data_IF_108781372563
#
_entry.id   IF_108781372563
#
_cell.length_a   1.000
_cell.length_b   1.000
_cell.length_c   1.000
_cell.angle_alpha   90.00
_cell.angle_beta   90.00
_cell.angle_gamma   90.00
#
_symmetry.space_group_name_H-M   'P 1'
#
loop_
_entity.id
_entity.type
_entity.pdbx_description
1 polymer ?
#
# COMPACT_ATOMS: atom_id res chain seq x y z
N UNK A 1 -25.03 20.87 -26.57
CA UNK A 1 -26.20 21.51 -25.36
C UNK A 1 -27.22 20.52 -25.34
N UNK A 2 -26.82 19.30 -24.24
CA UNK A 2 -27.78 19.18 -23.77
C UNK A 2 -27.76 18.44 -21.90
N UNK A 3 -28.59 18.64 -21.05
CA UNK A 3 -27.88 18.60 -19.56
C UNK A 3 -28.62 16.97 -19.10
N UNK A 4 -28.11 16.12 -18.22
CA UNK A 4 -28.75 15.50 -17.63
C UNK A 4 -27.64 14.98 -16.03
N UNK A 5 -28.05 15.63 -15.31
CA UNK A 5 -28.33 15.43 -13.91
C UNK A 5 -27.19 14.01 -13.46
N UNK A 6 -26.73 14.31 -12.37
CA UNK A 6 -26.08 13.58 -11.37
C UNK A 6 -26.86 13.39 -10.22
N UNK A 7 -27.57 11.74 -10.31
CA UNK A 7 -28.35 11.60 -8.77
C UNK A 7 -27.24 11.24 -7.92
N UNK A 8 -27.56 12.27 -6.86
CA UNK A 8 -26.87 11.80 -5.31
C UNK A 8 -27.56 10.43 -5.02
N UNK A 9 -26.71 9.86 -3.69
CA UNK A 9 -27.69 8.52 -3.33
C UNK A 9 -27.24 9.06 -2.33
N UNK A 10 -28.59 9.24 -1.21
CA UNK A 10 -28.78 9.39 0.69
C UNK A 10 -28.58 7.98 1.02
N UNK A 11 -27.59 8.00 1.59
CA UNK A 11 -27.04 6.91 2.80
C UNK A 11 -28.61 7.26 4.12
N UNK A 12 -29.49 6.33 4.28
CA UNK A 12 -30.56 6.10 5.17
C UNK A 12 -30.11 5.67 6.64
N UNK A 13 -29.71 6.58 7.75
CA UNK A 13 -28.90 5.97 8.59
C UNK A 13 -30.07 5.51 9.69
N UNK A 14 -30.30 4.21 10.01
CA UNK A 14 -31.36 3.12 10.88
C UNK A 14 -30.90 3.90 12.29
N UNK A 15 -31.94 4.59 12.91
CA UNK A 15 -32.42 4.85 14.26
C UNK A 15 -32.30 3.72 15.58
N UNK A 16 -31.54 3.63 16.17
CA UNK A 16 -31.00 2.73 17.51
C UNK A 16 -31.87 3.57 18.65
N UNK A 17 -33.29 2.96 18.69
CA UNK A 17 -33.57 3.29 20.28
C UNK A 17 -33.22 2.93 21.16
N UNK A 18 -32.98 3.68 22.36
CA UNK A 18 -32.30 3.31 23.93
C UNK A 18 -34.00 3.64 24.47
N UNK A 19 -34.10 2.76 25.28
CA UNK A 19 -34.86 2.97 26.42
C UNK A 19 -34.96 3.56 27.57
N UNK A 20 -35.64 4.12 28.03
CA UNK A 20 -35.62 4.67 29.71
C UNK A 20 -35.98 3.97 30.60
N UNK A 21 -35.75 4.08 32.21
CA UNK A 21 -35.93 3.33 32.92
C UNK A 21 -35.13 3.50 34.26
N UNK A 22 -35.64 4.78 34.62
CA UNK A 22 -36.13 4.79 36.47
C UNK A 22 -35.06 5.16 37.64
N UNK A 23 -35.20 6.18 38.09
CA UNK A 23 -35.14 6.62 39.53
C UNK A 23 -34.72 6.07 40.42
N UNK A 24 -33.72 6.67 41.90
CA UNK A 24 -33.74 6.21 43.07
C UNK A 24 -33.28 7.31 43.83
N UNK A 25 -33.02 7.60 45.08
CA UNK A 25 -33.15 8.43 45.74
C UNK A 25 -32.20 8.91 46.77
N UNK A 26 -31.74 10.10 47.15
CA UNK A 26 -30.93 10.87 48.09
C UNK A 26 -31.01 9.82 49.64
N UNK A 27 -29.92 10.18 50.41
CA UNK A 27 -30.04 11.24 50.82
C UNK A 27 -28.42 11.48 52.17
N UNK A 28 -28.05 12.73 52.16
CA UNK A 28 -27.72 13.69 53.24
C UNK A 28 -26.48 12.81 53.69
N UNK A 29 -25.60 13.80 54.21
CA UNK A 29 -24.77 14.30 55.22
C UNK A 29 -23.68 14.76 55.94
N UNK A 30 -23.35 15.90 56.67
CA UNK A 30 -22.15 16.52 57.27
C UNK A 30 -21.17 17.09 56.38
N UNK A 31 -21.09 18.21 56.96
CA UNK A 31 -19.71 19.62 56.50
C UNK A 31 -19.43 19.70 58.31
N UNK A 32 -17.91 20.25 58.32
CA UNK A 32 -16.67 20.23 58.62
C UNK A 32 -16.25 20.13 60.01
N UNK A 33 -14.78 20.16 60.31
CA UNK A 33 -14.16 21.40 60.27
C UNK A 33 -12.77 21.25 60.21
N UNK A 34 -12.00 22.54 59.66
CA UNK A 34 -10.50 23.15 59.84
C UNK A 34 -9.90 22.53 60.86
N UNK A 35 -8.52 22.39 61.08
CA UNK A 35 -7.66 22.92 61.23
C UNK A 35 -5.72 23.04 61.19
N UNK A 36 -5.42 24.00 60.48
CA UNK A 36 -3.94 24.30 60.63
C UNK A 36 -3.19 23.48 61.70
N UNK A 37 -1.76 23.24 60.68
CA UNK A 37 -0.82 23.31 60.94
C UNK A 37 0.35 23.37 60.68
N UNK A 38 1.54 24.38 60.98
CA UNK A 38 3.02 24.97 60.51
C UNK A 38 4.27 24.21 60.08
N UNK A 39 4.90 24.35 59.06
CA UNK A 39 6.51 24.62 59.47
C UNK A 39 7.18 23.14 59.79
N UNK A 40 7.99 22.42 58.43
CA UNK A 40 9.23 22.29 58.50
C UNK A 40 10.11 22.54 57.87
N UNK A 41 11.15 23.37 58.31
CA UNK A 41 12.32 23.62 58.02
C UNK A 41 12.89 22.31 56.61
N UNK A 42 13.56 22.96 55.30
CA UNK A 42 14.42 21.63 54.97
C UNK A 42 15.69 22.75 54.16
N UNK A 43 16.50 22.94 54.64
CA UNK A 43 18.06 23.28 54.14
C UNK A 43 17.87 23.27 52.54
N UNK A 44 19.50 24.55 52.41
CA UNK A 44 19.42 24.52 50.92
C UNK A 44 20.03 23.36 50.26
N UNK A 45 20.09 22.26 49.75
CA UNK A 45 20.70 21.54 48.77
C UNK A 45 21.50 21.96 47.84
N UNK A 46 22.91 21.99 47.95
CA UNK A 46 23.48 22.81 47.17
C UNK A 46 23.62 22.45 45.28
N UNK A 47 23.23 23.93 44.73
CA UNK A 47 23.36 24.16 43.41
C UNK A 47 24.83 23.22 42.95
N UNK A 48 24.42 21.98 41.80
CA UNK A 48 25.64 21.80 41.24
C UNK A 48 25.02 21.89 39.69
N UNK A 49 25.05 23.16 39.18
CA UNK A 49 25.43 23.71 38.35
C UNK A 49 25.01 22.74 36.77
N UNK A 50 23.97 22.35 36.25
CA UNK A 50 24.00 22.37 35.33
C UNK A 50 25.10 22.46 34.29
N UNK A 51 25.74 21.46 33.49
CA UNK A 51 26.05 21.59 31.75
C UNK A 51 25.21 20.35 31.33
N UNK A 52 23.82 20.24 31.36
CA UNK A 52 23.40 20.01 30.09
C UNK A 52 23.14 20.80 28.97
N UNK A 53 23.96 20.62 27.41
CA UNK A 53 22.87 21.38 26.39
C UNK A 53 23.92 21.16 25.55
N UNK A 54 24.53 20.44 24.81
CA UNK A 54 24.97 20.37 22.88
C UNK A 54 25.58 19.53 22.66
N UNK A 55 24.78 18.58 22.36
CA UNK A 55 24.99 16.82 21.89
C UNK A 55 24.32 16.02 21.38
N UNK A 56 22.78 17.07 21.40
CA UNK A 56 21.76 16.22 20.74
C UNK A 56 20.87 16.53 19.04
N UNK A 57 21.94 16.93 18.67
CA UNK A 57 21.36 17.37 17.11
C UNK A 57 22.37 16.50 15.64
N UNK A 58 22.73 15.29 16.10
CA UNK A 58 23.05 14.01 15.01
C UNK A 58 21.84 13.83 14.12
N UNK A 59 21.62 14.58 12.71
CA UNK A 59 20.63 14.05 12.37
C UNK A 59 20.13 12.76 12.19
N UNK A 60 18.52 12.85 13.23
CA UNK A 60 17.68 11.77 12.15
C UNK A 60 17.13 13.11 10.70
N UNK A 61 18.14 12.81 9.84
CA UNK A 61 17.69 12.42 8.59
C UNK A 61 16.60 11.58 8.30
N UNK A 62 15.67 11.65 8.20
CA UNK A 62 14.77 10.17 7.69
C UNK A 62 15.34 9.66 6.70
N UNK A 63 15.87 8.35 6.50
CA UNK A 63 16.15 7.70 5.33
C UNK A 63 14.92 7.59 4.98
N UNK A 64 14.51 8.26 4.07
CA UNK A 64 13.46 8.27 3.38
C UNK A 64 13.34 6.72 2.12
N UNK A 65 12.89 5.74 3.28
CA UNK A 65 12.81 4.37 2.34
C UNK A 65 12.14 5.01 1.35
N UNK A 66 12.43 5.47 -0.01
CA UNK A 66 11.71 5.58 -1.11
C UNK A 66 11.12 3.83 -1.00
N UNK A 67 9.89 3.55 -1.29
CA UNK A 67 9.69 2.15 -1.83
C UNK A 67 9.70 1.80 -2.49
N UNK A 68 10.80 0.73 -2.21
CA UNK A 68 11.54 -0.25 -3.11
C UNK A 68 10.51 -1.26 -3.64
N UNK A 69 10.37 -1.51 -5.15
CA UNK A 69 9.93 -2.73 -6.04
C UNK A 69 10.73 -3.41 -5.74
N UNK A 70 10.02 -5.01 -6.44
CA UNK A 70 11.06 -5.89 -6.82
C UNK A 70 10.46 -6.25 -8.05
N UNK A 71 11.05 -6.75 -9.08
CA UNK A 71 10.93 -6.82 -10.72
C UNK A 71 11.76 -8.00 -10.88
N UNK A 72 11.34 -8.66 -12.43
CA UNK A 72 12.24 -8.99 -12.69
C UNK A 72 12.06 -8.26 -14.30
N UNK A 73 13.31 -9.05 -15.11
CA UNK A 73 13.51 -8.93 -16.74
C UNK A 73 11.80 -9.64 -17.60
N UNK A 74 11.94 -8.77 -18.76
CA UNK A 74 10.21 -8.63 -19.31
C UNK A 74 11.38 -8.67 -20.77
N UNK A 75 12.71 -9.26 -20.89
CA UNK A 75 13.19 -9.04 -22.51
C UNK A 75 13.03 -10.39 -23.37
N UNK A 76 12.80 -10.12 -24.39
CA UNK A 76 12.52 -11.42 -25.43
C UNK A 76 13.91 -12.33 -25.60
N UNK A 77 14.83 -11.30 -25.34
CA UNK A 77 16.82 -12.02 -25.49
C UNK A 77 16.80 -12.88 -24.46
N UNK A 78 16.04 -12.54 -23.06
CA UNK A 78 16.09 -13.47 -22.22
C UNK A 78 17.70 -12.72 -20.81
N UNK A 79 17.83 -11.91 -21.67
CA UNK A 79 19.13 -10.64 -20.61
C UNK A 79 18.26 -9.49 -21.02
N UNK A 80 18.87 -8.41 -19.93
CA UNK A 80 19.16 -6.96 -20.12
C UNK A 80 20.48 -7.10 -19.71
N UNK A 81 20.59 -5.35 -19.50
CA UNK A 81 22.24 -5.10 -19.30
C UNK A 81 21.81 -4.02 -18.69
N UNK A 82 21.97 -3.99 -17.55
CA UNK A 82 21.97 -2.24 -16.41
C UNK A 82 23.50 -2.05 -16.39
N UNK A 83 22.90 -0.50 -17.16
CA UNK A 83 23.79 0.52 -17.45
C UNK A 83 24.42 1.51 -16.25
N UNK A 84 24.95 2.36 -16.21
CA UNK A 84 25.77 3.04 -15.33
C UNK A 84 24.97 4.63 -15.13
N UNK A 85 24.57 4.66 -16.01
CA UNK A 85 23.98 6.44 -16.15
C UNK A 85 22.25 5.51 -16.49
N UNK A 86 21.25 6.53 -16.72
CA UNK A 86 19.84 6.43 -17.62
C UNK A 86 20.00 6.80 -18.91
N UNK A 87 20.77 6.37 -19.29
CA UNK A 87 21.04 6.36 -20.74
C UNK A 87 21.31 5.06 -21.37
N UNK A 88 20.80 4.53 -22.94
CA UNK A 88 21.40 3.58 -23.58
C UNK A 88 22.72 3.78 -24.45
N UNK A 89 22.93 4.52 -24.58
CA UNK A 89 24.86 4.52 -24.59
C UNK A 89 25.77 4.14 -23.38
N UNK A 90 24.89 4.50 -22.04
CA UNK A 90 26.06 4.35 -21.30
C UNK A 90 26.64 3.13 -20.55
N UNK A 91 27.92 2.86 -20.47
CA UNK A 91 28.33 1.85 -19.79
C UNK A 91 27.18 0.96 -19.70
N UNK A 92 27.45 -0.63 -19.60
CA UNK A 92 27.30 -1.91 -19.04
C UNK A 92 27.86 -1.86 -17.85
N UNK A 93 27.40 -1.63 -17.09
CA UNK A 93 27.54 -2.15 -15.08
C UNK A 93 27.60 -4.20 -15.07
N UNK A 94 26.23 -4.48 -15.76
CA UNK A 94 26.40 -5.84 -15.24
C UNK A 94 25.51 -6.70 -16.57
N UNK A 95 25.28 -7.55 -16.47
CA UNK A 95 23.85 -8.42 -17.69
C UNK A 95 23.08 -8.93 -16.27
N UNK A 96 21.62 -8.40 -16.82
CA UNK A 96 21.43 -9.02 -15.61
C UNK A 96 20.02 -10.67 -16.50
N UNK A 97 19.98 -11.36 -16.09
CA UNK A 97 19.20 -12.49 -16.66
C UNK A 97 17.71 -12.75 -16.34
N UNK A 98 17.14 -13.56 -17.38
CA UNK A 98 15.72 -13.65 -17.02
C UNK A 98 15.59 -14.16 -15.61
N UNK A 99 14.73 -13.79 -15.00
CA UNK A 99 14.34 -14.62 -13.65
C UNK A 99 15.00 -14.11 -12.28
N UNK A 100 16.21 -13.32 -12.85
CA UNK A 100 16.85 -12.72 -11.27
C UNK A 100 16.08 -11.72 -11.02
N UNK A 101 15.53 -11.54 -9.25
CA UNK A 101 14.61 -11.16 -8.82
C UNK A 101 15.55 -9.76 -8.39
N UNK A 102 15.72 -8.42 -8.90
CA UNK A 102 16.02 -7.30 -8.43
C UNK A 102 15.16 -6.08 -7.47
N UNK A 103 15.53 -5.41 -7.00
CA UNK A 103 14.68 -4.28 -6.25
C UNK A 103 14.83 -2.83 -7.42
N UNK A 104 14.00 -1.87 -7.37
CA UNK A 104 14.13 -0.80 -7.93
C UNK A 104 13.34 0.33 -7.79
N UNK A 105 13.80 1.22 -7.87
CA UNK A 105 13.35 2.75 -7.22
C UNK A 105 12.22 3.16 -8.62
N UNK A 106 11.61 4.33 -8.10
CA UNK A 106 10.20 4.43 -9.04
C UNK A 106 10.28 5.87 -9.01
N UNK A 107 10.88 6.84 -7.98
CA UNK A 107 11.61 7.80 -8.47
C UNK A 107 13.26 8.64 -8.62
N UNK A 108 13.09 8.73 -9.46
CA UNK A 108 14.75 8.85 -10.13
C UNK A 108 14.68 10.60 -10.15
N UNK A 109 15.71 11.09 -9.07
CA UNK A 109 16.17 12.35 -9.12
C UNK A 109 15.08 13.37 -9.29
N UNK A 110 14.02 13.00 -8.10
CA UNK A 110 12.37 13.96 -8.36
C UNK A 110 11.24 13.33 -9.31
N UNK A 111 11.58 13.11 -10.54
CA UNK A 111 10.98 12.32 -11.58
C UNK A 111 9.88 11.32 -10.92
N UNK A 112 8.90 11.71 -11.16
CA UNK A 112 7.90 10.06 -10.53
C UNK A 112 7.51 9.24 -12.01
N UNK A 113 7.93 9.64 -13.34
CA UNK A 113 7.87 8.97 -14.19
C UNK A 113 9.20 9.30 -15.29
N UNK A 114 10.10 8.06 -14.35
CA UNK A 114 11.64 8.05 -15.30
C UNK A 114 11.37 6.81 -16.38
N UNK A 115 11.56 7.35 -17.33
CA UNK A 115 11.84 5.76 -18.50
C UNK A 115 12.97 5.04 -17.60
N UNK A 116 13.95 5.25 -17.47
CA UNK A 116 14.83 4.57 -16.38
C UNK A 116 14.84 4.57 -15.17
N UNK A 117 14.50 3.64 -14.51
CA UNK A 117 14.79 3.12 -13.02
C UNK A 117 15.77 2.74 -12.73
N UNK A 118 16.27 3.11 -11.16
CA UNK A 118 17.64 2.60 -10.12
C UNK A 118 17.29 1.66 -10.21
N UNK A 119 18.09 0.28 -10.53
CA UNK A 119 17.98 -1.06 -10.18
C UNK A 119 18.99 -1.58 -9.51
N UNK A 120 18.62 -2.58 -8.31
CA UNK A 120 19.85 -2.92 -7.26
C UNK A 120 19.52 -4.21 -7.37
N UNK A 121 20.38 -5.49 -7.96
CA UNK A 121 20.53 -6.59 -8.06
C UNK A 121 21.51 -7.07 -6.61
N UNK A 122 20.71 -8.51 -6.81
CA UNK A 122 20.82 -9.37 -5.42
C UNK A 122 22.62 -9.12 -5.29
N UNK A 123 23.59 -9.22 -6.06
CA UNK A 123 25.18 -8.88 -5.57
C UNK A 123 25.17 -7.58 -4.63
N UNK A 124 24.43 -6.46 -4.65
CA UNK A 124 24.43 -5.42 -4.12
C UNK A 124 24.75 -4.47 -5.45
N UNK A 125 24.77 -4.60 -6.75
CA UNK A 125 25.61 -3.79 -7.79
C UNK A 125 24.18 -2.92 -8.18
N UNK A 126 24.31 -1.97 -8.57
CA UNK A 126 23.58 -1.00 -8.85
C UNK A 126 23.84 -0.02 -10.35
N UNK A 127 22.66 0.27 -10.74
CA UNK A 127 22.52 0.60 -12.24
C UNK A 127 21.30 1.42 -12.70
N UNK A 128 21.29 1.09 -13.81
CA UNK A 128 19.66 2.25 -14.72
C UNK A 128 19.70 0.81 -14.88
N UNK A 129 17.99 0.16 -15.49
CA UNK A 129 17.69 -0.04 -16.54
C UNK A 129 16.16 0.37 -17.13
N UNK A 130 16.16 0.55 -18.77
CA UNK A 130 14.62 1.06 -18.68
C UNK A 130 13.19 0.64 -18.55
N UNK A 131 12.69 1.52 -18.20
CA UNK A 131 11.51 0.90 -17.20
C UNK A 131 10.99 -0.43 -17.88
N UNK A 132 10.42 -0.02 -20.01
CA UNK A 132 10.20 -1.49 -20.72
C UNK A 132 10.97 -2.35 -20.65
N UNK A 133 12.09 -3.17 -19.51
CA UNK A 133 12.61 -4.22 -19.75
C UNK A 133 12.12 -4.71 -18.06
N UNK A 134 11.09 -3.87 -17.52
CA UNK A 134 11.14 -4.49 -16.23
C UNK A 134 9.62 -4.96 -16.00
N UNK A 135 9.38 -5.84 -15.29
CA UNK A 135 8.08 -6.45 -14.84
C UNK A 135 7.79 -6.39 -13.99
N UNK A 136 7.22 -6.04 -12.68
CA UNK A 136 6.98 -6.79 -11.16
C UNK A 136 7.12 -7.52 -10.95
N UNK A 137 7.88 -8.01 -9.55
CA UNK A 137 7.62 -9.31 -9.09
C UNK A 137 6.74 -9.07 -8.00
N UNK A 138 5.58 -10.85 -8.07
CA UNK A 138 4.78 -10.94 -7.42
C UNK A 138 5.38 -11.85 -6.12
N UNK A 139 5.30 -11.92 -5.04
CA UNK A 139 5.88 -13.00 -4.21
C UNK A 139 4.75 -13.14 -3.11
N UNK A 140 3.83 -14.12 -2.60
CA UNK A 140 3.20 -14.96 -2.08
C UNK A 140 3.68 -13.81 -0.34
N UNK A 141 4.87 -14.34 -0.37
CA UNK A 141 5.49 -13.62 0.78
C UNK A 141 5.40 -12.19 1.32
N UNK A 142 5.14 -11.20 0.20
CA UNK A 142 4.92 -9.91 0.37
C UNK A 142 3.77 -9.63 0.97
N UNK A 143 2.67 -10.72 1.02
CA UNK A 143 1.42 -10.16 2.02
C UNK A 143 1.75 -10.75 3.68
N UNK A 144 2.65 -10.27 4.00
CA UNK A 144 3.31 -10.46 5.80
C UNK A 144 2.45 -10.01 6.07
N UNK A 145 1.89 -10.42 7.74
CA UNK A 145 1.32 -10.08 8.24
C UNK A 145 2.30 -8.41 9.16
N UNK A 146 1.44 -7.37 8.12
CA UNK A 146 2.18 -5.82 8.70
C UNK A 146 1.41 -5.70 10.20
N UNK A 147 1.45 -4.19 10.78
CA UNK A 147 1.37 -3.69 11.75
C UNK A 147 -0.52 -4.42 11.91
N UNK A 148 -1.39 -4.47 13.13
CA UNK A 148 -2.91 -4.82 13.00
C UNK A 148 -3.81 -3.29 12.54
N UNK A 149 -2.78 -2.19 12.75
CA UNK A 149 -3.38 -0.92 12.82
C UNK A 149 -2.72 0.01 11.25
N UNK A 150 -2.26 -1.20 10.20
CA UNK A 150 -1.82 -0.50 9.15
C UNK A 150 -3.76 -0.85 8.43
N UNK A 151 -4.24 0.42 7.43
CA UNK A 151 -5.26 1.12 7.62
C UNK A 151 -5.59 -0.34 6.46
N UNK A 152 -5.42 -0.84 5.89
CA UNK A 152 -5.77 -1.79 4.69
C UNK A 152 -6.40 -3.15 6.10
N UNK A 153 -5.62 -3.14 6.88
CA UNK A 153 -6.23 -4.03 8.04
C UNK A 153 -7.38 -3.63 8.64
N UNK A 154 -7.56 -2.04 9.27
CA UNK A 154 -8.33 -1.84 9.57
C UNK A 154 -9.86 -1.87 8.80
N UNK A 155 -9.95 -1.42 7.60
CA UNK A 155 -10.92 -1.75 6.32
C UNK A 155 -11.65 -2.78 6.48
N UNK A 156 -10.46 -3.72 6.18
CA UNK A 156 -10.79 -5.19 5.77
C UNK A 156 -11.77 -5.47 7.03
N UNK A 157 -11.13 -5.32 8.31
CA UNK A 157 -11.90 -5.79 9.45
C UNK A 157 -13.52 -5.24 9.36
N UNK A 158 -13.46 -3.74 9.10
CA UNK A 158 -15.18 -3.16 8.74
C UNK A 158 -15.68 -3.86 7.78
N UNK A 159 -15.00 -4.82 6.91
CA UNK A 159 -15.81 -5.53 6.02
C UNK A 159 -15.91 -7.14 6.46
N UNK A 160 -15.57 -7.31 7.89
CA UNK A 160 -15.68 -8.70 8.20
C UNK A 160 -14.54 -9.68 8.08
N UNK A 161 -13.45 -9.33 7.51
CA UNK A 161 -11.98 -9.98 7.76
C UNK A 161 -10.85 -9.76 7.84
N UNK A 162 -9.84 -10.38 7.82
CA UNK A 162 -8.49 -10.51 8.26
C UNK A 162 -7.70 -9.95 6.83
N UNK A 163 -6.97 -8.67 6.54
CA UNK A 163 -6.97 -8.38 4.87
C UNK A 163 -5.23 -9.24 4.45
N UNK A 164 -4.42 -9.28 5.60
CA UNK A 164 -3.46 -10.34 5.21
C UNK A 164 -3.51 -11.43 4.85
N UNK A 165 -4.30 -12.39 5.72
CA UNK A 165 -4.92 -13.71 6.20
C UNK A 165 -5.54 -13.84 4.63
N UNK A 166 -6.79 -13.34 4.42
CA UNK A 166 -7.32 -12.71 3.19
C UNK A 166 -6.29 -12.88 1.82
N UNK A 167 -5.61 -12.07 2.00
CA UNK A 167 -4.60 -11.62 0.76
C UNK A 167 -4.13 -12.89 0.17
N UNK A 168 -3.37 -13.59 1.10
CA UNK A 168 -2.58 -14.67 1.02
C UNK A 168 -3.91 -15.95 0.44
N UNK A 169 -4.82 -15.96 1.13
CA UNK A 169 -5.66 -16.88 0.33
C UNK A 169 -6.11 -16.83 -0.88
N UNK A 170 -6.36 -15.53 -1.37
CA UNK A 170 -6.90 -14.83 -2.05
C UNK A 170 -5.22 -15.18 -3.60
N UNK A 171 -4.36 -14.96 -3.15
CA UNK A 171 -3.38 -15.25 -4.07
C UNK A 171 -2.56 -16.79 -3.97
N UNK A 172 -3.40 -18.10 -3.35
CA UNK A 172 -3.69 -19.39 -3.35
C UNK A 172 -4.46 -19.45 -4.85
N UNK A 173 -5.32 -18.66 -5.40
CA UNK A 173 -6.65 -18.67 -6.23
C UNK A 173 -7.95 -19.17 -5.48
N UNK A 174 -8.15 -18.68 -4.06
CA UNK A 174 -9.27 -19.22 -3.50
C UNK A 174 -10.37 -17.99 -3.82
N UNK A 175 -11.29 -18.20 -5.19
CA UNK A 175 -12.06 -17.50 -5.41
C UNK A 175 -12.62 -16.63 -4.53
N UNK A 176 -13.83 -17.09 -2.76
CA UNK A 176 -14.04 -16.19 -2.08
C UNK A 176 -12.80 -15.47 -1.73
N UNK A 177 -12.06 -15.59 -0.93
CA UNK A 177 -11.09 -14.46 -0.79
C UNK A 177 -10.39 -13.28 -2.08
N UNK A 178 -10.70 -13.76 -3.75
CA UNK A 178 -10.52 -12.83 -4.73
C UNK A 178 -11.38 -12.04 -4.31
N UNK A 179 -13.05 -12.36 -4.52
CA UNK A 179 -14.23 -11.81 -4.18
C UNK A 179 -14.18 -10.70 -3.00
N UNK A 180 -13.61 -11.11 -1.81
CA UNK A 180 -13.50 -10.50 -0.50
C UNK A 180 -12.36 -9.49 -1.12
N UNK A 181 -11.34 -9.13 -1.72
CA UNK A 181 -10.37 -8.41 -1.66
C UNK A 181 -10.47 -7.61 -2.73
N UNK A 182 -10.60 -7.97 -3.86
CA UNK A 182 -11.73 -6.78 -4.95
C UNK A 182 -12.69 -6.00 -4.42
N UNK A 183 -13.63 -6.21 -3.44
CA UNK A 183 -15.01 -6.09 -3.16
C UNK A 183 -14.73 -4.80 -2.22
N UNK A 184 -13.48 -5.14 -1.81
CA UNK A 184 -12.48 -3.64 -1.29
C UNK A 184 -12.81 -2.35 -1.81
N UNK A 185 -13.03 -2.52 -3.22
CA UNK A 185 -13.11 -1.10 -4.60
C UNK A 185 -11.70 -0.73 -3.98
N UNK A 186 -11.84 0.97 -5.05
CA UNK A 186 -10.32 1.60 -4.48
C UNK A 186 -10.97 3.21 -3.88
N UNK A 187 -11.44 3.51 -2.87
CA UNK A 187 -11.58 4.65 -2.31
C UNK A 187 -10.32 5.33 -2.79
N UNK A 188 -10.19 6.78 -1.87
CA UNK A 188 -9.65 7.95 -1.88
C UNK A 188 -8.49 7.69 -0.30
N UNK A 189 -7.48 8.00 -0.39
CA UNK A 189 -6.78 8.36 0.83
C UNK A 189 -5.65 6.72 0.72
N UNK A 190 -5.18 7.17 1.82
CA UNK A 190 -3.86 6.31 2.21
C UNK A 190 -4.35 5.12 1.90
N UNK A 191 -5.02 4.15 2.49
CA UNK A 191 -5.87 2.98 2.07
C UNK A 191 -5.82 2.31 0.55
N UNK A 192 -6.48 3.16 0.14
CA UNK A 192 -6.54 3.15 -1.61
C UNK A 192 -4.58 2.83 -2.28
N UNK A 193 -4.14 3.51 -1.77
CA UNK A 193 -2.89 3.70 -2.50
C UNK A 193 -2.66 2.31 -2.33
N UNK A 194 -2.20 1.73 -0.96
CA UNK A 194 -2.08 0.32 -0.21
C UNK A 194 -2.41 -1.06 -1.18
N UNK A 195 -3.81 -0.27 -0.87
CA UNK A 195 -4.85 -1.63 -1.57
C UNK A 195 -4.33 -1.97 -3.48
N UNK A 196 -4.36 -0.89 -4.07
CA UNK A 196 -3.77 -1.04 -5.59
C UNK A 196 -2.32 -1.55 -5.24
N UNK A 197 -1.40 -1.72 -4.82
CA UNK A 197 -0.15 -1.41 -4.56
C UNK A 197 0.17 -3.77 -4.22
N UNK A 198 -1.25 -3.69 -4.00
CA UNK A 198 -1.21 -5.08 -3.28
C UNK A 198 -1.96 -5.46 -3.89
N UNK A 199 -2.94 -5.25 -5.19
CA UNK A 199 -3.78 -5.78 -6.19
C UNK A 199 -2.44 -6.06 -7.37
N UNK A 200 -1.41 -4.89 -7.36
CA UNK A 200 -0.63 -5.83 -8.26
C UNK A 200 0.42 -6.93 -8.03
N UNK A 201 0.09 -7.00 -6.71
CA UNK A 201 1.53 -8.27 -6.39
C UNK A 201 0.27 -9.33 -6.46
N UNK A 202 -0.70 -9.33 -6.03
CA UNK A 202 -1.78 -10.23 -6.38
C UNK A 202 -2.08 -10.91 -7.83
N UNK A 203 -2.06 -9.77 -8.89
CA UNK A 203 -1.72 -9.87 -10.32
C UNK A 203 -1.09 -11.00 -10.60
N UNK A 204 0.47 -10.70 -10.41
CA UNK A 204 1.51 -10.97 -10.61
C UNK A 204 1.53 -12.57 -9.93
N UNK A 205 1.24 -12.67 -8.70
CA UNK A 205 0.99 -14.02 -7.99
C UNK A 205 0.51 -15.00 -8.86
N UNK A 206 -1.01 -14.17 -8.67
CA UNK A 206 -1.71 -15.23 -9.45
C UNK A 206 -1.72 -15.51 -11.02
N UNK A 207 -1.26 -14.59 -11.78
CA UNK A 207 -0.33 -15.05 -13.29
C UNK A 207 -1.91 -14.51 -13.96
N UNK A 208 -1.59 -14.03 -15.31
CA UNK A 208 -2.48 -14.04 -15.99
C UNK A 208 -3.59 -14.86 -16.46
N UNK A 209 -3.64 -16.14 -16.54
CA UNK A 209 -4.35 -17.17 -17.08
C UNK A 209 -5.72 -16.89 -15.81
N UNK A 210 -5.32 -17.21 -15.13
CA UNK A 210 -6.14 -17.45 -13.31
C UNK A 210 -7.43 -16.01 -13.42
N UNK A 211 -6.59 -14.73 -13.44
CA UNK A 211 -6.69 -13.43 -13.51
C UNK A 211 -7.75 -13.23 -14.61
N UNK A 212 -7.43 -13.31 -15.40
CA UNK A 212 -8.77 -13.77 -16.80
C UNK A 212 -9.36 -14.41 -16.78
N UNK A 213 -9.63 -15.78 -15.89
CA UNK A 213 -10.75 -16.72 -15.26
C UNK A 213 -11.31 -16.25 -14.38
N UNK A 214 -11.05 -15.66 -13.25
CA UNK A 214 -11.51 -15.38 -12.61
C UNK A 214 -12.16 -13.88 -12.54
N UNK A 215 -12.29 -13.41 -13.28
CA UNK A 215 -12.82 -11.45 -13.67
C UNK A 215 -14.22 -12.63 -14.66
N UNK A 216 -13.71 -13.22 -15.55
CA UNK A 216 -14.60 -13.73 -16.78
C UNK A 216 -15.90 -14.57 -15.80
N UNK A 217 -15.75 -15.24 -14.76
CA UNK A 217 -16.71 -15.43 -14.04
C UNK A 217 -17.33 -14.57 -12.67
N UNK A 218 -16.97 -13.73 -12.81
CA UNK A 218 -17.67 -12.34 -11.80
C UNK A 218 -18.90 -11.73 -12.56
N UNK A 219 -19.88 -11.43 -11.69
CA UNK A 219 -20.89 -10.63 -12.33
C UNK A 219 -20.67 -9.22 -12.55
N UNK A 220 -21.22 -8.53 -13.57
CA UNK A 220 -20.76 -7.16 -14.42
C UNK A 220 -20.11 -6.06 -13.18
N UNK A 221 -20.70 -5.81 -11.89
CA UNK A 221 -20.55 -4.95 -11.34
C UNK A 221 -19.21 -5.16 -10.41
N UNK A 222 -18.88 -6.68 -9.66
CA UNK A 222 -17.56 -6.81 -9.43
C UNK A 222 -16.17 -7.06 -10.68
N UNK A 223 -16.91 -7.52 -12.27
CA UNK A 223 -15.83 -6.54 -13.20
C UNK A 223 -15.68 -5.42 -13.14
N UNK A 224 -16.40 -4.44 -12.96
CA UNK A 224 -16.29 -3.18 -12.76
C UNK A 224 -15.05 -3.19 -12.16
N UNK A 225 -15.19 -3.08 -10.58
CA UNK A 225 -14.42 -2.70 -9.56
C UNK A 225 -13.03 -3.53 -9.60
N UNK A 226 -12.43 -4.93 -10.67
CA UNK A 226 -11.50 -5.79 -10.26
C UNK A 226 -10.96 -4.56 -11.56
N UNK A 227 -11.81 -4.13 -13.00
CA UNK A 227 -10.76 -3.23 -13.60
C UNK A 227 -10.48 -2.01 -13.26
N UNK A 228 -11.05 -1.61 -12.50
CA UNK A 228 -10.89 0.40 -11.98
C UNK A 228 -9.85 -0.14 -10.56
N UNK A 229 -9.72 -0.96 -9.97
CA UNK A 229 -8.78 -1.41 -9.37
C UNK A 229 -7.19 -1.78 -10.16
N UNK A 230 -7.88 -2.16 -11.09
CA UNK A 230 -6.00 -2.84 -11.76
C UNK A 230 -5.87 -1.89 -12.98
N UNK A 231 -6.74 -0.81 -13.55
CA UNK A 231 -6.26 0.41 -13.89
C UNK A 231 -6.50 1.70 -13.30
N UNK A 232 -5.90 1.54 -12.09
CA UNK A 232 -6.17 2.71 -11.21
C UNK A 232 -4.39 2.79 -11.81
N UNK A 233 -3.79 4.40 -11.82
CA UNK A 233 -2.72 4.61 -12.37
C UNK A 233 -1.55 4.54 -11.11
N UNK A 234 -2.34 4.05 -9.78
CA UNK A 234 -1.45 3.70 -8.20
C UNK A 234 -1.43 2.22 -8.77
N UNK A 235 -1.83 1.75 -8.95
CA UNK A 235 -1.50 -0.24 -9.34
C UNK A 235 -0.33 -0.24 -9.81
N UNK A 236 0.17 -0.08 -11.29
CA UNK A 236 1.05 -0.13 -12.16
C UNK A 236 1.90 0.86 -12.19
N UNK A 237 1.78 1.92 -11.07
CA UNK A 237 2.80 2.91 -11.24
C UNK A 237 4.39 2.40 -10.51
N UNK A 238 5.61 2.87 -11.38
CA UNK A 238 5.25 4.24 -12.15
C UNK A 238 5.38 3.85 -14.04
N UNK A 239 4.55 2.32 -14.22
CA UNK A 239 4.54 1.91 -15.67
C UNK A 239 2.67 2.50 -15.87
N UNK A 240 2.69 2.81 -17.18
CA UNK A 240 1.17 3.11 -17.95
C UNK A 240 0.22 2.05 -17.75
N UNK A 241 -0.48 1.95 -17.08
CA UNK A 241 -1.89 0.93 -16.50
C UNK A 241 -2.29 -0.18 -17.62
N UNK A 242 -2.35 0.55 -18.92
CA UNK A 242 -2.99 0.04 -19.61
C UNK A 242 -2.20 -0.62 -20.07
N UNK A 243 -0.92 0.12 -20.68
CA UNK A 243 0.10 -1.17 -21.48
C UNK A 243 0.79 -1.59 -20.80
N UNK A 244 1.05 -1.52 -19.57
CA UNK A 244 1.16 -2.27 -18.49
C UNK A 244 0.44 -4.36 -18.57
N UNK A 245 -0.83 -3.42 -18.60
CA UNK A 245 -1.83 -4.90 -18.53
C UNK A 245 -1.64 -5.55 -20.04
N UNK A 246 -1.64 -4.91 -21.00
CA UNK A 246 -1.89 -5.20 -22.66
C UNK A 246 -0.31 -6.04 -22.88
N UNK A 247 0.65 -5.74 -22.12
CA UNK A 247 1.99 -6.47 -22.07
C UNK A 247 2.16 -7.81 -21.41
N UNK A 248 1.87 -7.72 -20.16
CA UNK A 248 2.01 -8.74 -19.18
C UNK A 248 0.79 -9.38 -18.46
N UNK A 249 -0.03 -9.31 -18.82
CA UNK A 249 -1.31 -9.58 -18.90
C UNK A 249 -1.98 -9.56 -19.88
N UNK A 250 -2.04 -10.27 -20.94
CA UNK A 250 -2.58 -10.09 -22.34
C UNK A 250 -4.40 -10.75 -22.25
N UNK A 251 -4.44 -12.05 -21.51
CA UNK A 251 -5.47 -12.42 -21.71
C UNK A 251 -6.31 -11.65 -20.25
N UNK A 252 -5.85 -10.96 -19.39
CA UNK A 252 -6.80 -10.12 -18.59
C UNK A 252 -6.83 -8.95 -19.54
N UNK A 253 -6.45 -8.47 -20.52
CA UNK A 253 -6.58 -7.08 -21.36
C UNK A 253 -7.44 -7.47 -22.03
N UNK A 254 -7.50 -8.77 -22.55
CA UNK A 254 -8.46 -8.96 -23.56
C UNK A 254 -9.64 -8.82 -22.89
N UNK A 255 -10.26 -9.96 -22.19
CA UNK A 255 -11.16 -9.91 -20.71
C UNK A 255 -11.58 -8.36 -20.84
N UNK A 256 -10.59 -7.14 -20.23
CA UNK A 256 -11.55 -6.30 -20.25
C UNK A 256 -11.68 -5.45 -21.51
N UNK A 257 -12.12 -6.10 -22.59
CA UNK A 257 -12.25 -5.50 -24.02
C UNK A 257 -10.82 -4.44 -24.01
N UNK A 258 -9.62 -4.69 -23.53
CA UNK A 258 -8.38 -3.50 -24.12
C UNK A 258 -8.13 -3.90 -25.78
N UNK A 259 -8.04 -3.35 -26.49
CA UNK A 259 -7.19 -3.71 -28.17
C UNK A 259 -5.58 -3.48 -27.60
#
# INVERSE_FOLDING_TARGET
MHNRASKKWEISALSLQSGDGTRGRRPTGGVPPSKTLAGKLFAPLRSTRMRLLALTLILCTPLMACAQWTGVIDDPDGYTNLRARSDAQSAVVARVEKGVVFQFDTIVQGEEKASWLKVTLPSGQKGFMHSSRIRFYGDIKAFSDTSPEDEVNVIARQHGFEYFPNARAAARGDARALQRFFSLGTPDGGWGENHCMYANLLAHVLGDTRLAAFYRDQKPAMQQHIRETLQSGLTFYPFEEKAYLRRHFPKTAAAFGMK
#
